data_IF_627514372296
#
_entry.id   IF_627514372296
#
_cell.length_a   1.000
_cell.length_b   1.000
_cell.length_c   1.000
_cell.angle_alpha   90.00
_cell.angle_beta   90.00
_cell.angle_gamma   90.00
#
_symmetry.space_group_name_H-M   'P 1'
#
loop_
_entity.id
_entity.type
_entity.pdbx_description
1 polymer ?
#
# COMPACT_ATOMS: atom_id res chain seq x y z
N UNK A 1 -3.26 -9.31 -9.61
CA UNK A 1 -2.86 -8.54 -9.50
C UNK A 1 -1.42 -8.31 -10.05
N UNK A 2 -0.98 -6.97 -10.17
CA UNK A 2 0.45 -6.54 -11.19
C UNK A 2 0.81 -5.79 -10.35
N UNK A 3 1.97 -5.49 -9.86
CA UNK A 3 2.53 -4.37 -9.40
C UNK A 3 3.80 -3.87 -9.91
N UNK A 4 3.47 -2.40 -10.29
CA UNK A 4 5.31 -2.11 -10.33
C UNK A 4 5.46 -1.94 -11.98
N UNK A 5 6.81 -1.35 -12.44
CA UNK A 5 7.31 -0.91 -13.97
C UNK A 5 8.23 -1.87 -14.03
N UNK A 6 8.60 -2.15 -15.49
CA UNK A 6 10.00 -2.97 -16.01
C UNK A 6 11.44 -2.28 -15.98
N UNK A 7 11.68 -0.93 -15.12
CA UNK A 7 12.74 -0.38 -15.16
C UNK A 7 13.01 0.60 -16.27
N UNK A 8 11.67 0.72 -17.08
CA UNK A 8 11.50 1.65 -18.64
C UNK A 8 10.40 2.63 -18.74
N UNK A 9 10.51 3.83 -18.77
CA UNK A 9 9.70 4.56 -18.74
C UNK A 9 9.00 4.61 -20.41
N UNK A 10 7.75 4.05 -20.55
CA UNK A 10 7.24 3.87 -22.00
C UNK A 10 6.42 5.11 -21.97
N UNK A 11 5.92 5.22 -23.46
CA UNK A 11 4.81 5.96 -23.88
C UNK A 11 3.40 5.38 -23.23
N UNK A 12 2.26 6.83 -23.48
CA UNK A 12 0.63 6.14 -22.98
C UNK A 12 0.50 5.00 -23.86
N UNK A 13 0.82 5.48 -24.98
CA UNK A 13 -0.23 4.39 -26.22
C UNK A 13 0.82 2.81 -25.59
N UNK A 14 2.48 2.84 -25.77
CA UNK A 14 2.68 1.60 -25.11
C UNK A 14 2.30 0.87 -23.56
N UNK A 15 1.91 1.76 -22.67
CA UNK A 15 1.28 1.46 -21.45
C UNK A 15 -0.10 0.92 -21.09
N UNK A 16 -0.93 1.79 -22.13
CA UNK A 16 -2.03 1.14 -22.47
C UNK A 16 -2.52 -0.41 -23.41
N UNK A 17 -1.39 -0.45 -24.24
CA UNK A 17 -1.14 -1.82 -24.87
C UNK A 17 -0.78 -3.01 -24.03
N UNK A 18 0.09 -2.56 -23.12
CA UNK A 18 0.39 -3.57 -21.83
C UNK A 18 -0.91 -3.68 -20.98
N UNK A 19 -1.32 -3.07 -20.24
CA UNK A 19 -2.24 -3.10 -19.39
C UNK A 19 -3.40 -3.32 -20.39
N UNK A 20 -3.78 -3.26 -21.34
CA UNK A 20 -5.02 -3.43 -22.10
C UNK A 20 -5.15 -5.38 -21.93
N UNK A 21 -3.48 -5.77 -22.92
CA UNK A 21 -3.35 -7.09 -23.25
C UNK A 21 -3.67 -8.11 -21.88
N UNK A 22 -3.06 -7.81 -20.96
CA UNK A 22 -2.92 -8.17 -19.58
C UNK A 22 -4.69 -8.23 -19.30
N UNK A 23 -5.25 -7.33 -19.27
CA UNK A 23 -6.71 -7.46 -18.80
C UNK A 23 -7.39 -8.30 -19.74
N UNK A 24 -7.13 -8.65 -21.12
CA UNK A 24 -7.75 -9.41 -21.93
C UNK A 24 -7.46 -10.37 -21.95
N UNK A 25 -6.25 -11.23 -21.16
CA UNK A 25 -5.84 -12.19 -20.94
C UNK A 25 -6.52 -12.64 -19.84
N UNK A 26 -6.52 -11.70 -18.61
CA UNK A 26 -7.16 -12.59 -17.29
C UNK A 26 -8.68 -12.33 -17.56
N UNK A 27 -9.09 -11.79 -18.17
CA UNK A 27 -10.92 -12.02 -18.56
C UNK A 27 -11.19 -13.03 -19.73
N UNK A 28 -10.06 -13.37 -20.32
CA UNK A 28 -10.81 -14.12 -21.14
C UNK A 28 -10.84 -15.79 -20.54
N UNK A 29 -9.77 -15.93 -19.61
CA UNK A 29 -9.85 -17.32 -19.11
C UNK A 29 -10.32 -17.67 -17.60
N UNK A 30 -10.08 -18.60 -16.86
CA UNK A 30 -10.70 -18.48 -15.75
C UNK A 30 -12.18 -17.85 -15.20
N UNK A 31 -12.02 -17.60 -13.90
CA UNK A 31 -12.96 -16.51 -13.34
C UNK A 31 -13.48 -15.43 -13.97
N UNK A 32 -12.92 -14.91 -15.00
CA UNK A 32 -13.01 -13.59 -15.78
C UNK A 32 -12.78 -12.27 -14.79
N UNK A 33 -12.44 -12.86 -13.94
CA UNK A 33 -12.01 -11.35 -13.00
C UNK A 33 -10.91 -10.58 -13.56
N UNK A 34 -10.86 -9.27 -13.78
CA UNK A 34 -10.00 -7.72 -14.07
C UNK A 34 -8.64 -7.95 -13.28
N UNK A 35 -7.31 -8.11 -13.36
CA UNK A 35 -6.81 -7.93 -12.57
C UNK A 35 -6.58 -6.27 -11.65
N UNK A 36 -5.94 -6.10 -10.72
CA UNK A 36 -5.87 -4.86 -10.57
C UNK A 36 -4.24 -4.65 -10.61
N UNK A 37 -3.61 -3.36 -11.02
CA UNK A 37 -2.24 -2.90 -11.62
C UNK A 37 -1.85 -1.73 -10.58
N UNK A 38 -0.99 -1.90 -9.79
CA UNK A 38 -0.70 -0.92 -8.58
C UNK A 38 1.01 -0.71 -9.56
N UNK A 39 0.74 1.22 -9.18
CA UNK A 39 2.48 1.67 -9.43
C UNK A 39 2.38 2.30 -8.47
N UNK A 40 4.05 3.22 -8.15
CA UNK A 40 4.49 4.01 -7.04
C UNK A 40 4.31 5.47 -7.87
N UNK A 41 3.40 5.56 -8.05
CA UNK A 41 3.50 7.24 -8.67
C UNK A 41 3.30 8.61 -7.51
N UNK A 42 4.10 8.69 -6.60
CA UNK A 42 4.26 9.20 -5.35
C UNK A 42 4.45 10.95 -5.88
N UNK A 43 4.98 11.02 -6.70
CA UNK A 43 5.25 12.50 -6.74
C UNK A 43 4.80 12.87 -8.13
N UNK A 44 3.87 12.18 -9.37
CA UNK A 44 3.53 12.16 -10.44
C UNK A 44 3.64 10.74 -11.14
N UNK A 45 3.01 10.58 -12.00
CA UNK A 45 2.93 9.24 -13.25
C UNK A 45 4.41 9.11 -13.82
N UNK A 46 5.52 8.75 -13.14
CA UNK A 46 6.85 8.98 -13.29
C UNK A 46 7.48 8.06 -14.53
N UNK A 47 6.73 6.94 -14.53
CA UNK A 47 7.09 5.64 -15.49
C UNK A 47 6.38 6.01 -16.61
N UNK A 48 5.89 7.41 -17.32
CA UNK A 48 4.93 7.36 -18.57
C UNK A 48 5.73 8.67 -19.26
N UNK A 49 5.96 8.16 -20.04
CA UNK A 49 6.22 9.81 -20.88
C UNK A 49 6.19 10.78 -20.79
N UNK A 50 6.72 11.93 -20.75
CA UNK A 50 6.08 13.25 -20.64
C UNK A 50 4.77 13.74 -19.55
N UNK A 51 4.75 12.87 -18.86
CA UNK A 51 3.75 12.88 -17.88
C UNK A 51 4.41 14.18 -16.81
N UNK A 52 3.77 14.61 -15.97
CA UNK A 52 3.73 15.93 -14.96
C UNK A 52 4.96 15.52 -13.58
N UNK A 53 6.23 16.00 -13.60
CA UNK A 53 6.79 15.81 -12.28
C UNK A 53 6.45 16.61 -11.26
N UNK A 54 6.07 16.08 -10.11
CA UNK A 54 5.98 16.87 -8.78
C UNK A 54 7.23 16.48 -7.97
N UNK A 55 7.79 17.81 -6.81
CA UNK A 55 8.07 17.55 -6.22
C UNK A 55 8.19 16.68 -5.34
N UNK A 56 9.00 15.89 -4.89
CA UNK A 56 8.67 14.60 -3.78
C UNK A 56 7.58 15.45 -2.34
N UNK A 57 7.15 14.23 -1.42
CA UNK A 57 6.10 14.84 -0.72
C UNK A 57 6.63 15.81 0.71
N UNK A 58 7.81 15.77 0.51
CA UNK A 58 8.32 16.93 1.64
C UNK A 58 8.77 17.93 0.99
N UNK A 59 8.79 18.55 -0.61
CA UNK A 59 8.55 19.62 -0.95
C UNK A 59 7.09 19.98 -0.95
N UNK A 60 6.51 19.25 -1.25
CA UNK A 60 4.98 19.68 -1.36
C UNK A 60 4.56 20.32 -0.08
N UNK A 61 5.20 19.50 1.22
CA UNK A 61 4.46 20.17 2.60
C UNK A 61 4.70 21.36 2.72
N UNK A 62 5.88 21.30 2.42
CA UNK A 62 6.66 22.73 2.87
C UNK A 62 6.02 23.83 1.99
N UNK A 63 4.71 23.45 1.11
CA UNK A 63 4.01 24.73 0.16
C UNK A 63 3.03 25.05 1.44
N UNK A 64 2.42 23.80 2.41
CA UNK A 64 1.43 24.31 3.26
C UNK A 64 0.05 24.38 2.04
N UNK A 65 0.17 24.31 0.90
CA UNK A 65 -1.15 24.23 0.78
C UNK A 65 -1.85 23.19 0.29
N UNK A 66 -3.07 23.34 1.02
CA UNK A 66 -3.85 21.74 0.62
C UNK A 66 -4.80 21.58 -0.93
N UNK A 67 -4.91 22.87 -1.39
CA UNK A 67 -5.59 23.11 -2.70
C UNK A 67 -4.58 22.33 -3.73
N UNK A 68 -3.18 22.77 -3.72
CA UNK A 68 -1.91 22.33 -4.10
C UNK A 68 -1.95 21.05 -4.18
N UNK A 69 -1.99 20.01 -2.56
CA UNK A 69 -1.50 18.52 -2.51
C UNK A 69 -2.77 17.84 -3.30
N UNK A 70 -4.10 18.69 -3.23
CA UNK A 70 -5.20 17.73 -3.61
C UNK A 70 -5.35 17.82 -5.50
N UNK A 71 -4.80 18.50 -6.32
CA UNK A 71 -4.06 18.86 -7.48
C UNK A 71 -3.29 18.29 -7.77
N UNK A 72 -2.61 17.86 -7.11
CA UNK A 72 -1.04 17.01 -7.50
C UNK A 72 -1.86 15.70 -7.63
N UNK A 73 -2.58 15.22 -6.76
CA UNK A 73 -3.53 13.99 -6.47
C UNK A 73 -4.17 13.65 -7.71
N UNK A 74 -5.32 14.70 -7.91
CA UNK A 74 -5.90 14.70 -9.00
C UNK A 74 -4.90 14.60 -10.71
N UNK A 75 -3.91 15.30 -10.87
CA UNK A 75 -3.46 15.22 -12.06
C UNK A 75 -2.40 13.94 -12.28
N UNK A 76 -1.59 13.62 -10.70
CA UNK A 76 -1.18 12.19 -10.84
C UNK A 76 -2.35 11.38 -11.05
N UNK A 77 -3.66 10.74 -10.41
CA UNK A 77 -4.61 10.31 -11.00
C UNK A 77 -4.82 10.52 -12.33
N UNK A 78 -5.39 11.36 -13.11
CA UNK A 78 -5.44 11.14 -14.39
C UNK A 78 -4.56 10.65 -15.24
N UNK A 79 -3.17 11.29 -14.82
CA UNK A 79 -2.12 10.41 -15.80
C UNK A 79 -1.74 9.28 -15.55
N UNK A 80 -1.95 8.60 -14.24
CA UNK A 80 -1.74 6.90 -13.99
C UNK A 80 -2.72 6.56 -14.42
N UNK A 81 -4.32 6.81 -14.57
CA UNK A 81 -5.23 5.97 -14.84
C UNK A 81 -5.45 6.01 -16.85
N UNK A 82 -4.60 7.32 -16.99
CA UNK A 82 -4.78 7.19 -18.14
C UNK A 82 -4.18 6.35 -19.45
N UNK A 83 -2.73 5.64 -18.63
CA UNK A 83 -2.51 4.24 -18.52
C UNK A 83 -2.85 3.01 -18.16
N UNK A 84 -4.16 3.28 -17.82
CA UNK A 84 -4.70 1.96 -17.35
C UNK A 84 -4.37 1.19 -16.69
N UNK A 85 -3.64 2.23 -15.56
CA UNK A 85 -3.54 1.64 -14.24
C UNK A 85 -4.94 2.36 -13.32
N UNK A 86 -4.90 1.91 -12.15
CA UNK A 86 -6.17 1.99 -11.34
C UNK A 86 -5.26 1.74 -9.98
N UNK A 87 -4.25 1.69 -9.63
CA UNK A 87 -4.33 1.25 -8.21
C UNK A 87 -2.70 2.37 -8.26
N UNK A 88 -2.71 3.42 -7.01
CA UNK A 88 -1.95 3.86 -6.53
C UNK A 88 -1.01 3.74 -5.33
N UNK A 89 0.23 3.58 -5.23
CA UNK A 89 0.93 3.01 -3.83
C UNK A 89 1.57 4.34 -3.17
N UNK A 90 0.56 5.70 -3.30
CA UNK A 90 0.64 6.83 -2.10
C UNK A 90 -1.18 6.86 -1.90
N UNK A 91 -0.86 8.08 -1.13
CA UNK A 91 0.25 8.78 -0.26
C UNK A 91 1.44 8.50 0.94
N UNK A 92 2.19 8.62 0.88
CA UNK A 92 3.14 8.07 2.36
C UNK A 92 3.00 9.07 2.88
N UNK A 93 2.80 8.59 4.52
CA UNK A 93 1.51 9.11 5.38
C UNK A 93 2.90 8.73 6.83
N UNK A 94 3.74 8.07 6.35
CA UNK A 94 4.51 7.74 7.62
C UNK A 94 5.53 9.42 7.93
N UNK A 95 5.16 9.95 9.47
CA UNK A 95 6.23 10.98 9.72
C UNK A 95 7.60 11.15 9.79
N UNK A 96 8.42 11.93 9.01
CA UNK A 96 9.58 12.35 8.65
C UNK A 96 9.92 12.96 10.32
N UNK A 97 10.26 12.08 11.24
CA UNK A 97 10.69 12.61 12.78
C UNK A 97 12.16 11.89 12.70
N UNK A 98 12.80 11.35 11.73
CA UNK A 98 14.14 11.02 11.49
C UNK A 98 14.75 11.02 10.26
N UNK A 99 15.50 11.57 10.14
CA UNK A 99 16.42 13.19 9.02
C UNK A 99 17.19 12.04 8.63
N UNK A 100 17.70 11.00 9.06
CA UNK A 100 18.85 10.08 8.17
C UNK A 100 18.44 8.93 7.95
N UNK A 101 16.84 9.10 7.79
CA UNK A 101 15.96 8.01 7.92
C UNK A 101 16.21 8.04 6.06
N UNK A 102 16.42 7.29 5.30
CA UNK A 102 16.80 7.23 3.60
C UNK A 102 15.50 7.77 2.54
N UNK A 103 14.13 7.39 3.33
CA UNK A 103 13.33 7.33 2.51
C UNK A 103 12.27 9.17 3.34
N UNK A 104 13.06 9.83 4.05
CA UNK A 104 12.65 11.11 4.92
C UNK A 104 12.02 11.73 3.58
N UNK A 105 12.57 11.71 2.41
CA UNK A 105 12.40 12.86 1.39
C UNK A 105 10.61 12.51 0.92
N UNK A 106 10.29 11.48 1.21
CA UNK A 106 8.38 10.17 0.78
C UNK A 106 7.92 11.44 1.98
N UNK A 107 8.04 11.33 2.66
CA UNK A 107 7.20 12.00 4.18
C UNK A 107 6.62 13.33 3.74
N UNK A 108 5.55 14.08 4.33
CA UNK A 108 4.62 15.17 4.30
C UNK A 108 5.75 15.85 5.87
N UNK A 109 6.85 15.40 6.27
CA UNK A 109 7.42 15.86 7.04
C UNK A 109 6.92 15.13 8.69
N UNK A 110 7.23 16.66 9.79
CA UNK A 110 7.65 15.49 11.14
C UNK A 110 6.10 16.00 12.23
N UNK A 111 5.44 16.73 11.35
CA UNK A 111 4.09 17.22 11.71
C UNK A 111 2.86 16.75 11.66
N UNK A 112 2.16 15.81 13.01
CA UNK A 112 1.42 14.94 12.81
C UNK A 112 0.47 15.52 11.69
N UNK A 113 -0.40 16.78 12.07
CA UNK A 113 -1.44 17.64 11.56
C UNK A 113 -1.37 18.27 10.14
N UNK A 114 -0.15 18.21 9.88
CA UNK A 114 0.53 18.84 7.96
C UNK A 114 0.33 17.16 7.47
N UNK A 115 0.78 16.28 8.05
CA UNK A 115 0.31 15.21 7.35
C UNK A 115 -0.85 14.69 7.28
N UNK A 116 -1.25 14.84 8.35
CA UNK A 116 -3.07 14.14 8.10
C UNK A 116 -3.33 15.02 7.58
N UNK A 117 -2.98 15.92 7.28
CA UNK A 117 -4.21 17.27 6.33
C UNK A 117 -3.75 16.96 5.00
N UNK A 118 -2.78 17.29 4.75
CA UNK A 118 -2.00 17.23 3.03
C UNK A 118 -2.26 15.68 2.72
N UNK A 119 -1.85 14.45 3.45
CA UNK A 119 -2.51 13.52 2.83
C UNK A 119 -3.65 12.93 2.69
N UNK A 120 -4.65 13.30 3.49
CA UNK A 120 -6.11 13.73 3.00
C UNK A 120 -6.48 13.96 2.21
N UNK A 121 -5.57 15.27 1.31
CA UNK A 121 -6.00 16.12 0.32
C UNK A 121 -5.55 15.20 -0.97
N UNK A 122 -4.13 14.67 -0.64
CA UNK A 122 -3.50 13.92 -1.53
C UNK A 122 -4.66 12.58 -2.18
N UNK A 123 -5.03 12.25 -1.00
CA UNK A 123 -6.04 10.47 -1.28
C UNK A 123 -7.55 11.31 -1.94
N UNK A 124 -8.17 12.75 -1.42
CA UNK A 124 -8.91 13.42 -2.43
C UNK A 124 -8.69 13.52 -3.92
N UNK A 125 -7.62 13.83 -3.95
CA UNK A 125 -7.23 14.48 -5.67
C UNK A 125 -7.14 12.88 -6.37
N UNK A 126 -6.51 11.57 -5.45
CA UNK A 126 -6.56 10.52 -6.60
C UNK A 126 -8.08 10.10 -6.48
N UNK A 127 -9.05 10.04 -5.39
CA UNK A 127 -10.15 9.37 -5.55
C UNK A 127 -11.37 9.93 -5.88
N UNK A 128 -11.22 11.15 -6.22
CA UNK A 128 -12.23 11.93 -6.38
C UNK A 128 -13.29 11.94 -5.03
N UNK A 129 -14.80 11.71 -5.17
CA UNK A 129 -16.05 11.75 -4.65
C UNK A 129 -15.88 10.10 -4.11
N UNK A 130 -14.95 9.27 -4.76
CA UNK A 130 -15.19 8.14 -4.30
C UNK A 130 -16.35 7.13 -5.98
N UNK A 131 -16.63 7.85 -6.88
CA UNK A 131 -17.05 7.35 -8.02
C UNK A 131 -15.97 7.29 -9.20
N UNK A 132 -15.32 5.84 -8.81
CA UNK A 132 -13.96 5.69 -9.44
C UNK A 132 -14.33 6.00 -11.35
N UNK A 133 -13.99 6.76 -11.75
CA UNK A 133 -14.66 7.06 -12.89
C UNK A 133 -13.09 6.93 -14.02
N UNK A 134 -13.14 6.97 -14.94
CA UNK A 134 -11.88 7.10 -15.76
C UNK A 134 -10.53 7.88 -15.45
N UNK A 135 -11.11 8.32 -14.63
CA UNK A 135 -9.78 9.52 -14.28
C UNK A 135 -9.19 9.71 -12.77
N UNK A 136 -9.60 8.72 -12.19
CA UNK A 136 -9.33 8.17 -10.60
C UNK A 136 -8.68 7.42 -10.38
N UNK A 137 -8.03 6.90 -9.62
CA UNK A 137 -7.68 5.22 -9.06
C UNK A 137 -7.36 5.17 -7.24
N UNK A 138 -7.44 4.05 -7.06
CA UNK A 138 -7.27 3.81 -6.00
C UNK A 138 -6.15 4.49 -4.94
N UNK A 139 -5.71 5.08 -3.91
CA UNK A 139 -4.60 4.88 -3.25
C UNK A 139 -4.67 4.21 -2.17
N UNK A 140 -3.45 4.00 -2.08
CA UNK A 140 -2.87 3.13 -1.32
C UNK A 140 -1.85 3.49 0.29
N UNK A 141 -2.34 3.61 1.09
CA UNK A 141 -1.84 4.98 2.17
C UNK A 141 -0.43 3.62 2.35
N UNK A 142 0.57 4.36 3.20
CA UNK A 142 1.85 3.56 3.11
C UNK A 142 2.38 4.41 4.33
N UNK A 143 3.43 3.78 4.92
CA UNK A 143 3.45 2.18 5.49
C UNK A 143 2.91 2.19 6.69
N UNK A 144 1.80 1.37 6.80
CA UNK A 144 1.09 1.18 8.19
C UNK A 144 1.80 0.51 9.18
N UNK A 145 2.46 0.85 10.08
CA UNK A 145 2.64 2.03 10.68
C UNK A 145 3.70 2.22 11.42
N UNK A 146 4.21 3.36 11.46
CA UNK A 146 5.51 3.68 12.15
C UNK A 146 6.82 3.38 11.78
N UNK A 147 7.03 3.17 10.11
CA UNK A 147 7.61 3.22 9.53
C UNK A 147 9.08 4.38 9.72
N UNK A 148 8.79 5.24 9.32
CA UNK A 148 9.33 6.88 9.13
C UNK A 148 10.13 6.83 10.87
N UNK A 149 10.11 5.91 11.56
CA UNK A 149 11.25 6.44 13.08
C UNK A 149 11.71 4.65 13.23
N UNK A 150 12.77 4.84 12.30
CA UNK A 150 13.77 3.59 12.60
C UNK A 150 15.12 4.26 13.64
N UNK A 151 14.73 3.76 14.48
CA UNK A 151 15.35 3.42 15.87
C UNK A 151 16.97 4.08 15.12
N UNK A 152 17.94 3.35 14.27
CA UNK A 152 19.11 3.44 13.88
C UNK A 152 19.21 4.45 12.34
N UNK A 153 18.30 4.79 11.92
CA UNK A 153 18.01 6.17 10.91
C UNK A 153 18.46 5.16 10.10
N UNK A 154 18.16 3.81 9.81
CA UNK A 154 18.45 2.75 8.51
C UNK A 154 16.97 2.55 8.36
N UNK A 155 16.92 2.29 6.74
CA UNK A 155 15.47 1.43 6.54
C UNK A 155 15.35 0.27 6.74
N UNK A 156 13.85 -0.16 6.86
CA UNK A 156 13.52 -1.33 7.57
C UNK A 156 13.71 -1.73 8.52
N UNK A 157 14.30 -1.13 9.73
CA UNK A 157 14.86 -1.07 11.10
C UNK A 157 13.84 -1.16 12.01
N UNK A 158 14.21 -1.76 13.16
CA UNK A 158 13.25 -1.45 14.32
C UNK A 158 12.75 -0.15 14.99
N UNK A 159 11.69 0.21 15.21
CA UNK A 159 11.23 1.05 15.76
C UNK A 159 10.50 1.35 17.43
N UNK A 160 10.72 1.77 17.95
CA UNK A 160 10.30 1.87 19.64
C UNK A 160 9.41 3.34 19.58
N UNK A 161 7.93 3.08 19.38
CA UNK A 161 6.82 3.92 19.59
C UNK A 161 6.25 3.91 21.01
N UNK A 162 6.02 4.63 22.16
CA UNK A 162 5.43 4.27 23.10
C UNK A 162 3.80 4.37 22.71
N UNK A 163 3.00 3.70 23.17
CA UNK A 163 1.42 3.58 23.05
C UNK A 163 0.80 4.72 22.63
N UNK A 164 1.20 5.77 23.39
CA UNK A 164 0.72 7.13 23.96
C UNK A 164 0.98 7.93 22.76
N UNK A 165 2.52 7.93 21.84
CA UNK A 165 3.01 8.47 20.96
C UNK A 165 2.46 7.62 19.89
N UNK A 166 1.96 6.37 19.10
CA UNK A 166 1.28 5.75 18.13
C UNK A 166 0.07 6.68 18.09
N UNK A 167 -0.53 6.40 18.77
CA UNK A 167 -2.32 6.88 19.00
C UNK A 167 -2.13 8.75 18.65
N UNK A 168 -0.78 9.15 19.34
CA UNK A 168 -1.12 10.90 19.04
C UNK A 168 -0.52 11.52 18.00
N UNK A 169 0.30 10.90 17.37
CA UNK A 169 1.17 10.84 15.94
C UNK A 169 1.05 10.23 14.93
N UNK A 170 1.52 8.72 15.00
CA UNK A 170 1.53 7.95 14.01
C UNK A 170 0.30 7.36 13.55
N UNK A 171 -0.63 7.18 14.26
CA UNK A 171 -1.94 6.43 13.46
C UNK A 171 -2.78 7.99 12.81
N UNK A 172 -3.03 8.99 13.17
CA UNK A 172 -3.90 9.82 13.23
C UNK A 172 -3.55 9.89 11.45
N UNK A 173 -2.66 10.65 11.00
CA UNK A 173 -2.54 10.37 9.30
C UNK A 173 -3.49 9.23 8.67
N UNK A 174 -3.28 8.33 8.91
CA UNK A 174 -3.70 6.93 8.20
C UNK A 174 -5.20 7.38 8.61
N UNK A 175 -5.64 7.34 9.94
CA UNK A 175 -7.10 6.53 10.52
C UNK A 175 -8.01 8.33 9.49
N UNK A 176 -7.53 9.69 9.18
CA UNK A 176 -8.13 10.47 8.86
C UNK A 176 -8.21 9.96 6.88
N UNK A 177 -7.59 9.75 6.84
CA UNK A 177 -7.42 9.47 5.12
C UNK A 177 -8.16 8.14 5.33
N UNK A 178 -8.07 6.90 6.00
CA UNK A 178 -9.46 6.13 6.22
C UNK A 178 -10.72 6.54 5.96
N UNK A 179 -11.04 7.39 6.74
CA UNK A 179 -12.31 7.93 6.94
C UNK A 179 -13.07 9.41 5.80
N UNK A 180 -11.70 9.55 5.09
CA UNK A 180 -12.02 10.21 3.72
C UNK A 180 -11.89 9.39 2.66
N UNK A 181 -12.11 7.96 2.69
CA UNK A 181 -12.16 6.76 1.75
C UNK A 181 -11.69 6.03 0.73
N UNK A 182 -10.32 6.35 1.51
CA UNK A 182 -9.03 5.09 1.53
C UNK A 182 -9.32 4.19 1.11
N UNK A 183 -9.37 3.79 -0.09
CA UNK A 183 -9.38 1.83 -0.58
C UNK A 183 -8.28 1.00 -0.05
N UNK A 184 -7.38 1.43 -0.05
CA UNK A 184 -5.97 0.22 0.64
C UNK A 184 -5.32 0.47 1.12
N UNK A 185 -4.27 0.01 1.69
CA UNK A 185 -3.60 0.27 3.04
C UNK A 185 -1.88 -0.58 2.72
N UNK A 186 -0.95 -0.12 2.69
CA UNK A 186 -0.02 -1.38 2.35
C UNK A 186 0.88 -1.19 3.81
N UNK A 187 1.48 -2.18 4.26
CA UNK A 187 1.80 -2.60 5.56
C UNK A 187 3.28 -2.27 5.56
N UNK A 188 3.43 -1.67 7.06
CA UNK A 188 4.93 -1.55 7.83
C UNK A 188 6.13 -2.31 7.33
N UNK A 189 7.25 -2.04 6.42
CA UNK A 189 8.28 -3.19 6.31
C UNK A 189 9.21 -3.04 7.65
N UNK A 190 8.79 -2.38 8.69
CA UNK A 190 9.89 -2.60 9.49
C UNK A 190 9.21 -3.27 10.92
N UNK A 191 9.63 -2.99 11.82
CA UNK A 191 8.88 -3.68 13.63
C UNK A 191 8.47 -2.46 14.51
N UNK A 192 8.04 -2.61 15.18
CA UNK A 192 7.45 -1.63 16.39
C UNK A 192 7.31 -2.36 17.51
N UNK A 193 8.26 -1.96 18.25
CA UNK A 193 8.37 -2.19 19.67
C UNK A 193 8.58 -3.72 19.68
N UNK A 194 9.33 -4.56 19.18
CA UNK A 194 9.86 -6.09 18.92
C UNK A 194 8.71 -6.94 17.84
N UNK A 195 7.78 -6.18 17.33
CA UNK A 195 6.96 -6.91 16.71
C UNK A 195 7.06 -6.32 15.23
N UNK A 196 7.09 -7.43 13.91
CA UNK A 196 7.10 -7.41 12.49
C UNK A 196 5.39 -6.43 12.31
N UNK A 197 5.97 -5.51 11.50
CA UNK A 197 4.42 -5.00 10.62
C UNK A 197 3.74 -5.88 10.32
N UNK A 198 4.21 -6.95 9.67
CA UNK A 198 3.18 -7.81 9.24
C UNK A 198 2.82 -9.28 9.88
N UNK A 199 3.66 -9.33 11.17
CA UNK A 199 2.88 -9.95 12.44
C UNK A 199 2.27 -9.28 13.22
N UNK A 200 1.82 -8.24 13.01
CA UNK A 200 1.00 -7.05 14.28
C UNK A 200 -0.46 -7.22 14.09
N UNK A 201 -1.12 -8.39 14.56
CA UNK A 201 -2.28 -8.43 14.27
C UNK A 201 -2.73 -7.25 15.34
N UNK A 202 -2.46 -6.87 16.27
CA UNK A 202 -3.04 -6.39 17.33
C UNK A 202 -3.55 -4.42 15.73
N UNK A 203 -2.38 -3.88 15.44
CA UNK A 203 -2.26 -2.75 14.45
C UNK A 203 -3.14 -3.17 13.17
N UNK A 204 -3.04 -4.48 12.24
CA UNK A 204 -4.19 -4.96 11.24
C UNK A 204 -5.60 -5.17 11.45
N UNK A 205 -5.74 -5.97 12.34
CA UNK A 205 -6.83 -5.96 12.46
C UNK A 205 -7.50 -5.41 13.58
N UNK A 206 -7.43 -5.17 14.85
CA UNK A 206 -8.03 -4.88 15.99
C UNK A 206 -8.08 -3.38 15.63
N UNK A 207 -7.12 -2.47 15.43
CA UNK A 207 -6.90 -1.47 15.26
C UNK A 207 -7.47 -0.91 13.65
N UNK A 208 -7.15 -1.34 12.99
CA UNK A 208 -7.18 -0.97 11.33
C UNK A 208 -8.58 -1.51 10.99
N UNK A 209 -8.90 -2.71 10.97
CA UNK A 209 -10.39 -3.18 10.68
C UNK A 209 -10.96 -3.35 11.27
N UNK A 210 -11.24 -3.52 12.96
CA UNK A 210 -12.64 -3.37 13.99
C UNK A 210 -12.78 -2.71 14.43
N UNK A 211 -11.79 -1.52 15.12
CA UNK A 211 -11.96 -0.50 15.55
C UNK A 211 -12.31 1.04 14.05
N UNK A 212 -11.55 0.80 13.69
CA UNK A 212 -11.49 1.74 12.85
C UNK A 212 -12.76 1.71 11.58
N UNK A 213 -13.38 0.56 11.37
CA UNK A 213 -14.26 -0.09 10.63
C UNK A 213 -13.63 -0.33 8.79
N UNK A 214 -12.44 -0.24 8.60
CA UNK A 214 -11.44 -0.46 7.46
C UNK A 214 -12.19 -1.27 6.66
N UNK A 215 -13.14 -1.20 5.47
CA UNK A 215 -13.92 -1.87 4.43
C UNK A 215 -12.47 -2.48 2.82
N UNK A 216 -11.58 -1.56 3.13
CA UNK A 216 -10.77 -1.93 1.90
C UNK A 216 -9.61 -2.96 2.77
N UNK A 217 -8.50 -3.22 1.56
CA UNK A 217 -7.57 -4.21 1.93
C UNK A 217 -6.43 -4.10 2.03
N UNK A 218 -5.77 -4.85 2.90
CA UNK A 218 -4.28 -4.26 3.43
C UNK A 218 -3.32 -5.20 2.29
N UNK A 219 -1.99 -4.50 1.61
CA UNK A 219 -1.08 -5.20 1.30
C UNK A 219 0.02 -5.28 1.65
N UNK A 220 0.91 -6.36 1.65
CA UNK A 220 2.30 -6.46 2.34
C UNK A 220 3.33 -5.47 1.34
N UNK A 221 4.06 -4.71 1.48
CA UNK A 221 5.08 -4.22 1.56
C UNK A 221 6.37 -5.50 0.15
N UNK A 222 7.29 -5.08 -0.37
CA UNK A 222 8.16 -6.22 -1.25
C UNK A 222 8.79 -6.90 -0.54
N UNK A 223 8.11 -8.32 -0.73
CA UNK A 223 8.90 -9.24 0.09
C UNK A 223 8.59 -9.23 1.49
N UNK A 224 7.59 -8.71 1.90
CA UNK A 224 7.66 -8.74 3.83
C UNK A 224 6.97 -10.55 4.01
N UNK A 225 6.62 -10.94 3.56
CA UNK A 225 6.23 -12.85 4.02
C UNK A 225 7.51 -13.20 4.14
N UNK A 226 8.77 -13.39 3.20
CA UNK A 226 9.81 -13.83 2.79
C UNK A 226 10.82 -13.15 3.70
N UNK A 227 10.47 -11.94 4.56
CA UNK A 227 11.27 -11.45 5.29
C UNK A 227 10.90 -11.51 6.89
N UNK A 228 9.73 -11.94 6.90
CA UNK A 228 9.47 -12.66 8.03
C UNK A 228 10.25 -13.81 8.69
N UNK A 229 10.09 -14.99 7.77
CA UNK A 229 11.05 -15.61 7.81
C UNK A 229 12.47 -15.28 7.33
N UNK A 230 13.18 -14.44 6.74
CA UNK A 230 14.62 -14.41 6.23
C UNK A 230 14.90 -13.70 7.18
N UNK A 231 14.73 -12.26 7.49
CA UNK A 231 14.72 -11.01 8.44
C UNK A 231 14.92 -10.82 9.49
N UNK A 232 14.09 -11.24 9.49
CA UNK A 232 12.96 -10.65 11.12
C UNK A 232 13.47 -11.92 11.71
N UNK A 233 13.47 -13.33 11.10
CA UNK A 233 13.79 -14.52 12.19
C UNK A 233 12.54 -14.96 12.84
N UNK A 234 11.02 -14.88 12.75
CA UNK A 234 9.99 -14.68 13.84
C UNK A 234 9.58 -15.86 13.85
N UNK A 235 9.36 -16.19 12.28
CA UNK A 235 9.18 -17.62 11.94
C UNK A 235 9.84 -18.74 11.23
N UNK A 236 10.13 -19.93 11.72
CA UNK A 236 11.26 -20.81 11.32
C UNK A 236 10.96 -21.19 9.82
N UNK A 237 10.02 -21.27 8.89
CA UNK A 237 9.91 -21.30 8.03
C UNK A 237 9.01 -20.62 7.36
N UNK A 238 9.25 -20.06 5.71
CA UNK A 238 8.41 -19.38 4.68
C UNK A 238 6.85 -19.42 4.64
N UNK A 239 6.16 -20.63 5.47
CA UNK A 239 4.95 -21.54 5.66
C UNK A 239 4.29 -20.92 6.54
N UNK A 240 5.42 -21.02 7.56
CA UNK A 240 4.89 -20.61 9.05
C UNK A 240 5.14 -18.82 9.04
N UNK A 241 5.79 -18.41 7.96
CA UNK A 241 5.60 -17.26 8.10
C UNK A 241 4.23 -16.07 6.91
N UNK A 242 3.90 -17.18 6.21
CA UNK A 242 2.55 -16.85 5.49
C UNK A 242 1.58 -16.96 6.18
N UNK A 243 1.29 -18.26 6.98
CA UNK A 243 0.76 -18.05 7.91
C UNK A 243 0.55 -17.25 8.87
N UNK A 244 1.17 -16.50 9.68
CA UNK A 244 1.72 -15.49 10.47
C UNK A 244 1.25 -14.26 10.45
N UNK A 245 1.29 -13.91 8.77
CA UNK A 245 1.40 -12.40 8.21
C UNK A 245 -0.50 -12.60 7.66
N UNK A 246 -1.01 -13.84 7.18
CA UNK A 246 -2.35 -13.49 7.18
C UNK A 246 -3.52 -13.79 8.07
N UNK A 247 -2.89 -14.45 9.15
CA UNK A 247 -3.66 -14.54 10.80
C UNK A 247 -3.31 -13.06 10.89
N UNK A 248 -2.88 -12.39 10.71
CA UNK A 248 -2.25 -11.24 11.05
C UNK A 248 -3.77 -10.26 10.79
N UNK A 249 -3.61 -10.72 9.48
CA UNK A 249 -4.75 -9.57 8.98
C UNK A 249 -4.12 -8.73 7.56
N UNK A 250 -3.55 -9.65 7.17
CA UNK A 250 -2.85 -9.11 5.87
C UNK A 250 -3.73 -9.74 4.72
N UNK A 251 -4.24 -8.75 3.67
CA UNK A 251 -5.23 -9.38 2.58
C UNK A 251 -4.61 -9.85 1.46
N UNK A 252 -3.60 -9.50 0.82
CA UNK A 252 -2.59 -9.61 -0.12
C UNK A 252 -1.13 -8.98 -0.11
N UNK A 253 -0.64 -10.30 -0.90
CA UNK A 253 0.76 -10.67 -0.59
C UNK A 253 1.21 -9.76 -1.34
N UNK A 254 2.56 -9.23 -1.51
CA UNK A 254 3.26 -8.32 -2.25
C UNK A 254 4.62 -9.41 -2.35
N UNK A 255 4.30 -10.51 -3.77
CA UNK A 255 5.74 -11.66 -4.24
C UNK A 255 6.32 -11.44 -5.38
N UNK A 256 6.59 -10.53 -6.05
CA UNK A 256 7.18 -9.71 -6.78
C UNK A 256 8.04 -10.52 -7.91
N UNK A 257 9.04 -11.24 -7.45
CA UNK A 257 10.09 -12.29 -7.86
C UNK A 257 9.51 -13.69 -8.08
N UNK A 258 9.85 -13.91 -9.48
CA UNK A 258 9.85 -15.68 -9.76
C UNK A 258 11.13 -16.21 -9.45
N UNK A 259 10.99 -17.50 -8.60
CA UNK A 259 9.47 -18.21 -8.74
C UNK A 259 9.06 -18.42 -7.17
N UNK A 260 9.35 -16.75 -6.55
CA UNK A 260 8.50 -17.15 -5.11
C UNK A 260 7.19 -17.26 -5.07
N UNK A 261 6.72 -16.67 -6.20
CA UNK A 261 5.16 -16.36 -5.95
C UNK A 261 4.84 -17.67 -6.20
N UNK A 262 4.96 -18.74 -7.15
CA UNK A 262 4.68 -20.01 -7.26
C UNK A 262 4.78 -20.36 -5.78
N UNK A 263 5.72 -20.49 -5.53
CA UNK A 263 5.87 -21.39 -4.12
C UNK A 263 5.09 -20.67 -2.81
N UNK A 264 5.07 -19.41 -3.08
CA UNK A 264 4.01 -18.59 -2.39
C UNK A 264 2.22 -19.22 -2.39
N UNK A 265 2.15 -19.40 -3.70
CA UNK A 265 0.53 -20.15 -3.79
C UNK A 265 0.56 -21.52 -3.73
N UNK A 266 1.63 -22.45 -3.38
CA UNK A 266 1.61 -23.65 -3.05
C UNK A 266 1.13 -23.65 -1.55
N UNK A 267 2.58 -22.96 -1.26
CA UNK A 267 2.22 -23.07 0.23
C UNK A 267 1.25 -22.77 1.34
N UNK A 268 0.65 -21.68 0.55
CA UNK A 268 -0.58 -20.86 0.92
C UNK A 268 -1.71 -21.60 0.36
N UNK A 269 -2.40 -22.53 -0.27
CA UNK A 269 -3.35 -23.53 -0.62
C UNK A 269 -2.73 -24.68 0.48
N UNK A 270 -1.34 -25.43 1.07
CA UNK A 270 -1.53 -26.01 1.71
C UNK A 270 -1.95 -25.43 3.37
N UNK A 271 -1.28 -24.58 3.90
CA UNK A 271 -1.93 -23.88 4.89
C UNK A 271 -3.59 -23.67 4.80
N UNK A 272 -4.20 -23.38 4.02
CA UNK A 272 -5.66 -23.68 3.80
C UNK A 272 -6.14 -24.77 4.27
N UNK A 273 -5.98 -26.23 3.71
CA UNK A 273 -5.72 -27.22 3.78
C UNK A 273 -5.67 -27.84 5.44
N UNK A 274 -4.54 -27.64 5.71
CA UNK A 274 -3.73 -27.42 7.18
C UNK A 274 -5.00 -26.91 8.00
N UNK A 275 -5.85 -26.33 7.95
CA UNK A 275 -6.57 -25.24 8.54
C UNK A 275 -6.09 -24.54 9.26
N UNK A 276 -4.48 -24.26 9.22
CA UNK A 276 -3.74 -23.21 9.66
C UNK A 276 -4.13 -21.88 9.20
N UNK A 277 -4.61 -21.52 8.36
CA UNK A 277 -5.66 -20.33 7.69
C UNK A 277 -6.66 -20.43 7.42
N UNK A 278 -8.14 -19.77 8.95
CA UNK A 278 -9.48 -20.53 8.29
C UNK A 278 -9.83 -20.13 7.17
N UNK A 279 -10.31 -20.42 6.36
CA UNK A 279 -11.45 -20.50 5.24
C UNK A 279 -12.46 -18.74 5.55
N UNK A 280 -12.67 -18.41 6.30
CA UNK A 280 -13.38 -17.51 7.25
C UNK A 280 -11.93 -16.05 7.11
N UNK A 281 -11.17 -16.61 7.28
CA UNK A 281 -9.57 -14.94 7.25
C UNK A 281 -9.93 -15.35 5.79
N UNK A 282 -9.54 -16.03 4.69
CA UNK A 282 -9.64 -16.37 3.06
C UNK A 282 -10.65 -15.40 2.76
N UNK A 283 -11.50 -15.93 3.72
CA UNK A 283 -13.28 -15.37 2.91
C UNK A 283 -13.19 -13.32 2.66
N UNK A 284 -12.89 -13.39 3.90
CA UNK A 284 -12.84 -11.67 3.82
C UNK A 284 -11.60 -11.19 3.40
N UNK A 285 -10.19 -11.63 3.21
CA UNK A 285 -9.63 -10.88 2.60
C UNK A 285 -9.71 -11.09 1.27
N UNK A 286 -10.76 -12.65 0.39
CA UNK A 286 -10.99 -12.23 -0.97
C UNK A 286 -12.06 -11.26 -0.99
N UNK A 287 -13.08 -10.94 -0.42
CA UNK A 287 -13.85 -9.94 -0.47
C UNK A 287 -13.69 -8.73 0.03
N UNK A 288 -12.73 -8.31 0.48
CA UNK A 288 -12.23 -6.80 0.67
C UNK A 288 -11.37 -6.51 -0.72
N UNK A 289 -10.63 -7.69 -1.43
CA UNK A 289 -9.91 -7.39 -2.66
C UNK A 289 -11.14 -7.27 -3.99
N UNK A 290 -11.97 -7.92 -3.68
CA UNK A 290 -12.82 -7.88 -5.23
C UNK A 290 -13.69 -6.58 -4.84
N UNK A 291 -14.13 -6.05 -3.42
CA UNK A 291 -14.92 -5.21 -3.48
C UNK A 291 -13.94 -4.22 -4.09
N UNK A 292 -12.96 -3.70 -3.71
CA UNK A 292 -12.28 -2.66 -4.31
C UNK A 292 -11.69 -3.19 -5.87
N UNK A 293 -11.50 -4.21 -6.40
CA UNK A 293 -11.61 -4.38 -8.02
C UNK A 293 -13.38 -3.95 -8.19
N UNK A 294 -14.06 -4.81 -7.60
CA UNK A 294 -15.06 -3.86 -8.42
C UNK A 294 -15.62 -2.23 -8.38
N UNK A 295 -14.88 -1.65 -7.71
CA UNK A 295 -15.18 -0.45 -7.65
C UNK A 295 -14.40 0.55 -8.31
N UNK A 296 -13.37 -0.15 -9.10
CA UNK A 296 -12.06 0.33 -10.08
C UNK A 296 -12.54 0.24 -10.96
N UNK A 297 -13.57 -0.62 -11.76
CA UNK A 297 -13.89 -1.03 -13.01
C UNK A 297 -14.97 -0.75 -13.46
#
# INVERSE_FOLDING_TARGET
SILNVSNHTFTLENWNLITKTIQEKATSSGLKIPIIYGVDAIHGATYIQNSTLFPQEIGLAASWDTAMAKEMGRITAYETRASGVPWNFSPVLDLGRVPIWSRFFETLGEDTYLAKTLGTKIVQGYQGKGDFDKDHVAACLKHYVGYGFPRTGRDRTPALIPERTMKEHHLPPFENAIKSGALTVMVNSGEVNGIPGHANKHLLTDVLKEDWGFAGFSVSDWEDFINLHKVAQTDSTLKDAIATAINAGVDMSMVPNNPEYKNYCKLFLELINERRVKTERLDDAVRRILRVKHKLN
#
